data_IF_808505427653
#
_entry.id   IF_808505427653
#
_cell.length_a   1.000
_cell.length_b   1.000
_cell.length_c   1.000
_cell.angle_alpha   90.00
_cell.angle_beta   90.00
_cell.angle_gamma   90.00
#
_symmetry.space_group_name_H-M   'P 1'
#
loop_
_entity.id
_entity.type
_entity.pdbx_description
1 polymer ?
#
# COMPACT_ATOMS: atom_id res chain seq x y z
N UNK A 1 27.50 -6.65 -26.29
CA UNK A 1 26.84 -6.75 -24.68
C UNK A 1 26.48 -5.31 -24.39
N UNK A 2 25.31 -5.27 -24.57
CA UNK A 2 25.11 -3.90 -23.70
C UNK A 2 24.35 -4.03 -23.10
N UNK A 3 24.34 -3.15 -21.71
CA UNK A 3 23.28 -3.21 -20.96
C UNK A 3 22.49 -1.76 -20.97
N UNK A 4 21.13 -2.04 -20.98
CA UNK A 4 20.54 -1.08 -20.31
C UNK A 4 20.53 -0.11 -19.10
N UNK A 5 21.00 1.17 -19.20
CA UNK A 5 21.25 1.70 -18.06
C UNK A 5 19.75 2.23 -17.64
N UNK A 6 19.65 1.77 -16.76
CA UNK A 6 17.90 1.71 -15.76
C UNK A 6 18.34 3.21 -15.69
N UNK A 7 17.62 4.19 -16.00
CA UNK A 7 17.65 5.70 -15.47
C UNK A 7 16.99 5.60 -13.95
N UNK A 8 18.12 6.64 -13.46
CA UNK A 8 17.75 6.80 -11.90
C UNK A 8 16.71 8.09 -11.85
N UNK A 9 15.54 7.36 -11.62
CA UNK A 9 14.61 8.43 -11.13
C UNK A 9 15.37 9.12 -10.09
N UNK A 10 15.54 10.24 -10.29
CA UNK A 10 16.42 11.39 -9.10
C UNK A 10 14.60 11.37 -8.40
N UNK A 11 15.01 10.69 -7.06
CA UNK A 11 13.78 10.58 -6.03
C UNK A 11 14.10 11.89 -4.99
N UNK A 12 13.97 13.33 -5.28
CA UNK A 12 14.14 13.98 -4.59
C UNK A 12 12.53 14.47 -3.84
N UNK A 13 12.78 14.09 -2.59
CA UNK A 13 11.80 14.30 -1.82
C UNK A 13 11.13 13.21 -1.12
N UNK A 14 11.53 11.92 -1.23
CA UNK A 14 11.07 10.84 -0.52
C UNK A 14 12.05 11.10 1.35
N UNK A 15 11.27 11.37 2.19
CA UNK A 15 11.76 11.61 3.32
C UNK A 15 12.52 10.41 3.45
N UNK A 16 13.83 11.19 4.36
CA UNK A 16 14.95 9.84 4.82
C UNK A 16 14.16 8.62 5.59
N UNK A 17 15.21 7.70 4.82
CA UNK A 17 14.52 6.45 6.03
C UNK A 17 14.80 6.95 7.72
N UNK A 18 15.32 7.67 8.32
CA UNK A 18 15.33 8.04 9.35
C UNK A 18 14.25 9.08 9.83
N UNK A 19 13.53 9.59 8.90
CA UNK A 19 12.01 10.25 9.06
C UNK A 19 11.06 9.23 8.83
N UNK A 20 11.15 8.24 8.83
CA UNK A 20 10.23 7.20 8.62
C UNK A 20 10.63 6.10 9.40
N UNK A 21 10.17 6.34 10.80
CA UNK A 21 10.78 5.12 12.07
C UNK A 21 10.34 4.24 11.78
N UNK A 22 10.56 3.11 11.57
CA UNK A 22 10.22 1.55 12.04
C UNK A 22 10.06 0.91 10.77
N UNK A 23 10.70 1.88 9.82
CA UNK A 23 10.66 0.62 8.38
C UNK A 23 11.68 -0.24 8.15
N UNK A 24 11.09 -1.70 7.79
CA UNK A 24 12.07 -2.68 7.21
C UNK A 24 13.32 -2.20 6.26
N UNK A 25 14.70 -1.52 6.36
CA UNK A 25 15.49 -1.04 5.77
C UNK A 25 16.97 -2.37 5.63
N UNK A 26 17.03 -1.98 4.37
CA UNK A 26 18.81 -2.54 4.36
C UNK A 26 19.77 -1.53 3.55
N UNK A 27 20.99 -2.30 3.29
CA UNK A 27 21.93 -0.90 2.66
C UNK A 27 21.53 -0.39 1.29
N UNK A 28 20.69 -0.68 1.15
CA UNK A 28 20.11 0.39 -0.41
C UNK A 28 18.75 1.11 -0.67
N UNK A 29 18.20 0.35 0.56
CA UNK A 29 16.88 1.14 1.25
C UNK A 29 15.24 0.11 1.31
N UNK A 30 14.27 0.72 1.58
CA UNK A 30 13.12 -0.18 2.19
C UNK A 30 13.37 -1.32 1.53
N UNK A 31 12.61 -2.44 2.52
CA UNK A 31 13.00 -3.95 1.56
C UNK A 31 11.51 -3.90 1.90
N UNK A 32 11.01 -4.41 0.79
CA UNK A 32 9.44 -5.06 0.33
C UNK A 32 9.82 -6.66 0.21
N UNK A 33 8.95 -7.83 1.00
CA UNK A 33 8.48 -8.94 0.70
C UNK A 33 7.56 -9.37 0.12
N UNK A 34 6.97 -8.67 -0.29
CA UNK A 34 5.54 -8.31 -1.26
C UNK A 34 5.49 -7.26 -2.42
N UNK A 35 5.35 -7.54 -3.80
CA UNK A 35 5.45 -5.86 -4.49
C UNK A 35 3.95 -5.39 -4.42
N UNK A 36 2.75 -6.00 -3.16
CA UNK A 36 2.24 -4.84 -2.74
C UNK A 36 2.83 -3.55 -1.97
N UNK A 37 3.22 -4.51 -0.65
CA UNK A 37 4.24 -3.29 0.49
C UNK A 37 4.11 -2.66 -0.50
N UNK A 38 5.28 -2.46 -1.18
CA UNK A 38 6.11 -0.84 -2.10
C UNK A 38 4.79 -0.30 -2.92
N UNK A 39 3.81 -0.88 -3.05
CA UNK A 39 2.88 -0.01 -3.81
C UNK A 39 1.93 0.85 -2.53
N UNK A 40 1.91 0.10 -1.55
CA UNK A 40 1.20 0.84 -0.32
C UNK A 40 2.21 2.05 0.57
N UNK A 41 3.58 1.60 0.31
CA UNK A 41 4.62 2.85 0.85
C UNK A 41 4.73 4.14 -0.18
N UNK A 42 4.45 3.61 -1.46
CA UNK A 42 4.17 4.83 -2.23
C UNK A 42 3.25 5.34 -2.36
N UNK A 43 2.16 4.96 -2.18
CA UNK A 43 0.93 5.93 -2.04
C UNK A 43 1.01 6.68 -0.81
N UNK A 44 1.33 6.53 0.38
CA UNK A 44 1.62 6.99 1.66
C UNK A 44 2.16 8.41 1.57
N UNK A 45 3.86 7.81 0.82
CA UNK A 45 4.44 8.94 0.31
C UNK A 45 3.88 9.95 -0.49
N UNK A 46 2.96 9.61 -1.79
CA UNK A 46 2.21 10.59 -2.37
C UNK A 46 1.25 11.56 -1.76
N UNK A 47 0.38 10.69 -1.12
CA UNK A 47 -0.53 11.37 -0.03
C UNK A 47 0.10 12.59 1.14
N UNK A 48 1.21 11.92 1.68
CA UNK A 48 1.36 13.20 2.28
C UNK A 48 2.61 14.47 1.81
N UNK A 49 2.80 13.67 0.59
CA UNK A 49 3.53 14.63 -0.43
C UNK A 49 2.63 15.92 -0.89
N UNK A 50 1.61 15.36 -1.60
CA UNK A 50 0.17 16.00 -1.32
C UNK A 50 -0.88 16.80 -0.12
N UNK A 51 0.08 16.72 0.99
CA UNK A 51 -0.78 17.23 2.03
C UNK A 51 -1.42 17.09 2.43
N UNK A 52 -2.60 15.54 2.35
CA UNK A 52 -3.50 15.06 2.87
C UNK A 52 -3.86 14.94 4.46
N UNK A 53 -2.74 14.32 4.73
CA UNK A 53 -2.21 14.25 5.92
C UNK A 53 -0.54 14.64 6.27
N UNK A 54 -0.08 14.85 7.89
CA UNK A 54 1.27 15.18 8.41
C UNK A 54 1.79 14.02 8.92
N UNK A 55 3.00 13.68 8.86
CA UNK A 55 4.02 12.68 9.30
C UNK A 55 3.72 12.13 11.00
N UNK A 56 3.29 13.02 11.83
CA UNK A 56 3.15 13.67 13.18
C UNK A 56 1.86 12.62 13.29
N UNK A 57 0.36 13.41 12.49
CA UNK A 57 -0.70 12.25 12.04
C UNK A 57 -0.37 10.88 11.81
N UNK A 58 0.37 10.38 10.76
CA UNK A 58 0.63 9.57 10.48
C UNK A 58 1.09 8.90 11.16
N UNK A 59 2.26 8.64 12.19
CA UNK A 59 3.08 8.59 13.09
C UNK A 59 1.93 8.35 14.31
N UNK A 60 0.90 9.49 14.87
CA UNK A 60 -0.30 8.97 15.72
C UNK A 60 -0.69 7.49 15.66
N UNK A 61 -1.85 7.38 14.45
CA UNK A 61 -2.43 6.70 13.92
C UNK A 61 -2.32 5.24 13.68
N UNK A 62 -0.55 5.14 13.10
CA UNK A 62 -0.08 4.06 12.83
C UNK A 62 0.65 3.14 14.93
N UNK A 63 1.25 4.06 15.07
CA UNK A 63 1.03 3.71 16.63
C UNK A 63 0.01 2.91 16.97
N UNK A 64 -1.22 4.08 17.31
CA UNK A 64 -2.05 3.11 17.81
C UNK A 64 -2.60 2.27 17.62
N UNK A 65 -2.57 1.79 16.31
CA UNK A 65 -3.22 0.68 15.51
C UNK A 65 -2.48 -0.38 15.73
N UNK A 66 -1.22 -0.51 15.82
CA UNK A 66 -0.53 -1.34 16.31
C UNK A 66 -0.68 -1.92 17.87
N UNK A 67 -0.67 -0.77 18.59
CA UNK A 67 -0.91 -0.97 19.97
C UNK A 67 -2.31 -1.60 20.11
N UNK A 68 -3.64 -1.35 19.26
CA UNK A 68 -4.66 -2.62 19.48
C UNK A 68 -4.34 -3.50 19.10
N UNK A 69 -3.80 -3.93 17.95
CA UNK A 69 -3.46 -5.46 18.24
C UNK A 69 -3.03 -6.08 18.65
N UNK A 70 -1.68 -5.20 19.18
CA UNK A 70 -0.99 -6.01 20.59
C UNK A 70 -1.67 -6.66 21.32
N UNK A 71 -2.98 -5.58 21.92
CA UNK A 71 -3.50 -5.72 23.09
C UNK A 71 -4.64 -7.15 22.69
N UNK A 72 -4.84 -7.44 21.42
CA UNK A 72 -6.01 -8.19 21.01
C UNK A 72 -5.13 -9.68 20.78
N UNK A 73 -3.74 -9.31 21.15
CA UNK A 73 -3.03 -10.50 21.82
C UNK A 73 -2.70 -11.68 20.24
N UNK A 74 -2.86 -10.61 18.88
CA UNK A 74 -2.24 -11.14 17.48
C UNK A 74 -0.98 -10.75 17.25
N UNK A 75 -0.40 -12.21 17.36
CA UNK A 75 1.58 -12.09 17.23
C UNK A 75 1.70 -11.49 16.10
N UNK A 76 2.34 -10.35 16.32
CA UNK A 76 3.34 -9.61 15.40
C UNK A 76 4.56 -10.41 15.39
N UNK A 77 4.12 -11.86 13.90
CA UNK A 77 5.41 -12.47 13.08
C UNK A 77 5.74 -11.25 12.07
N UNK A 78 6.37 -10.34 12.23
CA UNK A 78 7.11 -9.41 11.33
C UNK A 78 6.49 -9.08 9.83
N UNK A 79 5.86 -9.87 9.45
CA UNK A 79 5.11 -9.92 8.14
C UNK A 79 3.90 -8.99 7.87
N UNK A 80 3.47 -9.16 9.58
CA UNK A 80 2.02 -7.93 9.74
C UNK A 80 2.39 -6.46 9.50
N UNK A 81 3.73 -5.97 9.65
CA UNK A 81 4.12 -4.33 9.71
C UNK A 81 3.41 -3.60 8.57
N UNK A 82 3.45 -4.13 7.11
CA UNK A 82 2.64 -3.00 5.66
C UNK A 82 1.08 -3.43 5.96
N UNK A 83 0.86 -4.31 6.69
CA UNK A 83 -1.36 -4.64 7.37
C UNK A 83 -1.39 -3.37 8.08
N UNK A 84 -0.53 -3.41 8.87
CA UNK A 84 -0.67 -1.98 9.88
C UNK A 84 -0.63 -0.68 9.14
N UNK A 85 0.79 -0.90 8.31
CA UNK A 85 0.29 0.23 7.08
C UNK A 85 -0.88 0.50 6.33
N UNK A 86 -1.00 -0.45 5.93
CA UNK A 86 -2.31 -0.64 4.63
C UNK A 86 -3.60 -0.46 6.15
N UNK A 87 -3.62 -0.98 6.92
CA UNK A 87 -4.85 -0.45 7.80
C UNK A 87 -5.46 0.48 8.27
N UNK A 88 -4.33 1.23 8.69
CA UNK A 88 -4.20 2.65 9.13
C UNK A 88 -4.38 3.78 7.81
N UNK A 89 -3.95 3.50 6.52
CA UNK A 89 -4.41 4.30 5.74
C UNK A 89 -5.39 4.21 5.21
N UNK A 90 -6.55 2.83 5.27
CA UNK A 90 -8.00 2.72 4.92
C UNK A 90 -8.08 3.57 6.01
N UNK A 91 -8.18 3.59 7.10
CA UNK A 91 -8.99 4.34 8.17
C UNK A 91 -8.48 5.77 8.14
N UNK A 92 -7.27 6.23 7.86
CA UNK A 92 -7.11 7.78 7.33
C UNK A 92 -8.05 8.08 6.57
N UNK A 93 -7.81 7.52 5.14
CA UNK A 93 -8.89 7.76 3.81
C UNK A 93 -10.87 8.26 4.56
N UNK A 94 -10.88 6.95 5.13
CA UNK A 94 -12.38 6.55 5.67
C UNK A 94 -12.85 8.38 6.15
N UNK A 95 -11.94 8.52 7.33
CA UNK A 95 -12.16 9.48 8.17
C UNK A 95 -11.92 10.98 7.36
N UNK A 96 -11.23 11.02 6.74
CA UNK A 96 -11.13 12.03 5.58
C UNK A 96 -12.21 12.00 4.71
N UNK A 97 -13.01 11.53 4.28
CA UNK A 97 -14.50 10.93 3.75
C UNK A 97 -13.34 10.74 1.79
N UNK A 98 -12.19 10.55 1.91
CA UNK A 98 -11.49 10.34 0.44
C UNK A 98 -11.69 8.82 -0.43
N UNK A 99 -12.58 7.98 0.76
CA UNK A 99 -12.46 6.53 -0.18
C UNK A 99 -13.53 6.33 1.35
N UNK A 100 -14.57 5.54 0.72
CA UNK A 100 -15.80 4.75 1.64
C UNK A 100 -15.43 2.84 0.85
N UNK A 101 -16.53 2.56 2.41
CA UNK A 101 -15.28 1.20 2.12
C UNK A 101 -16.55 0.18 1.03
N UNK A 102 -17.44 1.07 0.79
CA UNK A 102 -18.36 0.35 -0.29
C UNK A 102 -17.82 0.34 -1.65
N UNK A 103 -17.12 1.38 -2.01
CA UNK A 103 -16.34 1.54 -3.36
C UNK A 103 -15.19 0.33 -3.15
N UNK A 104 -14.51 0.32 -2.37
CA UNK A 104 -13.43 -0.95 -2.30
C UNK A 104 -13.87 -1.48 -2.08
N UNK A 105 -15.06 -2.32 -1.43
CA UNK A 105 -15.13 -3.33 -1.86
C UNK A 105 -15.83 -3.77 -3.04
N UNK A 106 -16.70 -2.96 -3.63
CA UNK A 106 -17.21 -3.15 -5.35
C UNK A 106 -15.65 -3.16 -6.12
N UNK A 107 -14.39 -2.33 -5.80
CA UNK A 107 -13.60 -2.63 -6.94
C UNK A 107 -13.35 -4.01 -6.43
N UNK A 108 -12.40 -4.35 -5.49
CA UNK A 108 -12.23 -6.13 -5.14
C UNK A 108 -12.97 -7.17 -5.41
N UNK A 109 -14.25 -6.89 -5.90
CA UNK A 109 -15.30 -7.72 -6.11
C UNK A 109 -15.24 -7.70 -7.84
N UNK A 110 -14.72 -6.80 -8.37
CA UNK A 110 -14.12 -6.15 -9.84
C UNK A 110 -13.31 -6.32 -10.30
N UNK A 111 -11.95 -6.54 -9.68
CA UNK A 111 -10.98 -6.93 -9.83
C UNK A 111 -10.95 -8.93 -9.43
N UNK A 112 -11.62 -9.44 -8.80
CA UNK A 112 -11.92 -10.94 -8.79
C UNK A 112 -12.67 -11.50 -10.07
N UNK A 113 -13.25 -10.42 -10.26
CA UNK A 113 -14.23 -11.04 -11.56
C UNK A 113 -13.56 -11.00 -12.97
N UNK A 114 -12.24 -9.67 -12.73
CA UNK A 114 -11.68 -9.57 -14.19
C UNK A 114 -10.93 -10.34 -14.45
N UNK A 115 -10.35 -10.97 -12.97
CA UNK A 115 -9.36 -12.18 -12.82
C UNK A 115 -9.87 -13.09 -13.65
N UNK A 116 -11.32 -13.57 -12.75
CA UNK A 116 -11.93 -14.91 -13.35
C UNK A 116 -12.59 -15.10 -14.63
N UNK A 117 -12.66 -14.29 -15.38
CA UNK A 117 -13.12 -13.73 -16.60
C UNK A 117 -11.87 -13.67 -17.71
N UNK A 118 -10.47 -13.29 -17.33
CA UNK A 118 -9.34 -13.25 -18.28
C UNK A 118 -8.67 -14.73 -18.56
N UNK A 119 -8.84 -15.45 -19.72
CA UNK A 119 -8.27 -16.30 -19.99
C UNK A 119 -6.67 -16.46 -19.96
N UNK A 120 -6.27 -17.66 -19.52
CA UNK A 120 -4.64 -18.10 -18.94
C UNK A 120 -4.31 -17.25 -20.33
N UNK A 121 -2.94 -16.79 -19.69
CA UNK A 121 -2.13 -16.02 -20.19
C UNK A 121 -2.15 -14.71 -20.95
N UNK A 122 -3.41 -14.62 -20.62
CA UNK A 122 -3.71 -12.79 -20.99
C UNK A 122 -3.41 -11.84 -19.87
N UNK A 123 -3.16 -10.51 -19.81
CA UNK A 123 -3.44 -9.18 -19.20
C UNK A 123 -4.68 -9.24 -18.42
N UNK A 124 -4.99 -9.16 -17.27
CA UNK A 124 -6.23 -9.26 -16.53
C UNK A 124 -6.25 -7.40 -16.58
N UNK A 125 -7.35 -6.69 -16.88
CA UNK A 125 -7.82 -5.49 -17.03
C UNK A 125 -9.10 -5.32 -16.00
N UNK A 126 -9.50 -4.50 -15.44
CA UNK A 126 -10.71 -4.11 -15.13
C UNK A 126 -11.72 -4.51 -15.70
N UNK A 127 -11.54 -3.68 -16.61
CA UNK A 127 -13.03 -3.71 -17.36
C UNK A 127 -13.32 -5.37 -17.48
N UNK A 128 -12.33 -6.36 -17.72
CA UNK A 128 -13.18 -7.58 -17.95
C UNK A 128 -13.74 -8.09 -16.67
N UNK A 129 -13.61 -7.03 -15.37
CA UNK A 129 -15.02 -7.92 -14.39
C UNK A 129 -15.87 -6.75 -14.72
N UNK A 130 -16.66 -6.22 -15.84
CA UNK A 130 -17.79 -5.65 -16.07
C UNK A 130 -18.36 -6.25 -17.29
N UNK A 131 -17.57 -7.13 -17.52
CA UNK A 131 -18.47 -8.30 -18.59
C UNK A 131 -19.13 -9.42 -17.92
N UNK A 132 -19.90 -10.05 -18.80
CA UNK A 132 -20.80 -11.30 -18.60
C UNK A 132 -20.26 -12.60 -18.60
N UNK A 133 -20.22 -13.33 -17.59
CA UNK A 133 -19.34 -14.85 -17.92
C UNK A 133 -20.02 -15.19 -19.32
N UNK A 134 -19.04 -15.66 -20.00
CA UNK A 134 -19.13 -16.39 -21.10
C UNK A 134 -19.81 -17.56 -21.53
#
# INVERSE_FOLDING_TARGET
MGTPTGAAVSLQGIPQPAELAGLPVDTEGPVFAKPWEAQVFAIVIELHRQGLFSWAEWTERLSTQIALVRERGEADLGDTYYQHWLTTLELMLYDKNVMQDVEVRQYAVRWRQAYLNTPHGKPVALSSGDDKPA
#
